data_IF_260041437539
#
_entry.id   IF_260041437539
#
_cell.length_a   1.000
_cell.length_b   1.000
_cell.length_c   1.000
_cell.angle_alpha   90.00
_cell.angle_beta   90.00
_cell.angle_gamma   90.00
#
_symmetry.space_group_name_H-M   'P 1'
#
loop_
_entity.id
_entity.type
_entity.pdbx_description
1 polymer ?
#
# COMPACT_ATOMS: atom_id res chain seq x y z
N UNK A 1 12.02 10.80 11.97
CA UNK A 1 11.90 11.28 13.63
C UNK A 1 11.38 11.53 13.89
N UNK A 2 10.20 12.66 13.80
CA UNK A 2 9.14 13.02 14.26
C UNK A 2 8.30 12.38 15.02
N UNK A 3 8.19 11.38 14.59
CA UNK A 3 6.70 10.19 15.39
C UNK A 3 7.50 10.19 16.96
N UNK A 4 8.50 9.60 16.67
CA UNK A 4 9.44 9.95 18.31
C UNK A 4 9.52 10.31 19.43
N UNK A 5 10.02 11.87 18.79
CA UNK A 5 9.50 13.05 19.18
C UNK A 5 8.11 13.66 19.85
N UNK A 6 7.23 13.36 18.91
CA UNK A 6 6.28 13.56 19.13
C UNK A 6 5.23 12.20 20.56
N UNK A 7 5.97 11.05 21.04
CA UNK A 7 5.92 10.39 21.78
C UNK A 7 6.32 10.56 22.98
N UNK A 8 7.42 11.42 22.74
CA UNK A 8 8.43 11.58 24.49
C UNK A 8 7.86 12.98 24.66
N UNK A 9 7.19 13.83 23.64
CA UNK A 9 6.60 15.25 24.33
C UNK A 9 5.19 15.00 24.57
N UNK A 10 4.61 13.71 24.14
CA UNK A 10 3.18 13.12 25.05
C UNK A 10 3.25 12.70 26.18
N UNK A 11 4.40 11.93 26.73
CA UNK A 11 5.21 11.86 28.07
C UNK A 11 5.59 12.60 28.83
N UNK A 12 5.61 13.78 28.50
CA UNK A 12 5.93 14.99 29.24
C UNK A 12 7.96 15.01 29.21
N UNK A 13 8.66 14.20 28.62
CA UNK A 13 10.21 13.77 28.36
C UNK A 13 10.70 14.95 27.11
N UNK A 14 9.84 15.85 27.12
CA UNK A 14 10.32 17.39 25.98
C UNK A 14 9.45 18.13 25.83
N UNK A 15 9.56 19.61 26.52
CA UNK A 15 9.27 20.16 26.97
C UNK A 15 7.97 20.40 25.92
N UNK A 16 8.12 20.62 24.61
CA UNK A 16 6.91 20.92 23.42
C UNK A 16 6.25 20.15 23.53
N UNK A 17 4.70 21.02 23.27
CA UNK A 17 3.47 20.16 22.45
C UNK A 17 3.43 18.75 21.63
N UNK A 18 3.07 17.87 21.64
CA UNK A 18 3.04 17.18 20.82
C UNK A 18 2.35 17.72 20.05
N UNK A 19 2.69 17.50 18.46
CA UNK A 19 1.96 17.52 16.97
C UNK A 19 0.50 16.54 16.74
N UNK A 20 -0.48 17.12 16.51
CA UNK A 20 -1.88 16.80 16.12
C UNK A 20 -1.91 15.82 15.45
N UNK A 21 -1.69 14.08 15.04
CA UNK A 21 -2.13 13.84 14.18
C UNK A 21 -3.20 14.35 13.37
N UNK A 22 -3.47 14.15 12.18
CA UNK A 22 -5.10 13.56 11.45
C UNK A 22 -5.98 12.69 12.15
N UNK A 23 -7.00 12.55 11.55
CA UNK A 23 -8.10 11.29 11.67
C UNK A 23 -7.65 10.35 10.98
N UNK A 24 -7.60 9.04 11.88
CA UNK A 24 -7.08 7.91 11.28
C UNK A 24 -8.07 7.04 10.28
N UNK A 25 -7.75 6.60 9.24
CA UNK A 25 -8.42 5.48 8.94
C UNK A 25 -8.70 4.41 9.51
N UNK A 26 -10.18 4.19 10.05
CA UNK A 26 -10.24 2.65 10.83
C UNK A 26 -11.14 1.89 9.62
N UNK A 27 -10.47 0.53 9.41
CA UNK A 27 -10.61 -0.39 8.74
C UNK A 27 -10.94 -1.60 9.21
N UNK A 28 -12.08 -2.86 8.66
CA UNK A 28 -12.10 -3.79 9.17
C UNK A 28 -11.65 -5.24 8.27
N UNK A 29 -11.68 -4.19 6.94
CA UNK A 29 -11.04 -5.49 5.64
C UNK A 29 -9.25 -4.98 5.04
N UNK A 30 -9.14 -5.98 5.18
CA UNK A 30 -7.36 -5.68 3.87
C UNK A 30 -7.83 -6.76 2.96
N UNK A 31 -7.47 -6.60 1.72
CA UNK A 31 -7.17 -7.42 0.86
C UNK A 31 -6.34 -7.24 -0.14
N UNK A 32 -5.26 -8.42 -0.06
CA UNK A 32 -3.99 -8.49 -1.21
C UNK A 32 -4.09 -8.80 -2.57
N UNK A 33 -3.51 -8.41 -3.65
CA UNK A 33 -3.19 -8.32 -4.51
C UNK A 33 -2.62 -9.11 -4.85
N UNK A 34 -1.93 -10.80 -5.60
CA UNK A 34 -1.50 -11.42 -5.66
C UNK A 34 -0.79 -11.38 -7.66
N UNK A 35 0.22 -11.42 -7.56
CA UNK A 35 1.16 -12.03 -8.52
C UNK A 35 0.51 -13.18 -9.42
N UNK A 36 -0.10 -13.24 -11.13
CA UNK A 36 -1.02 -13.98 -11.56
C UNK A 36 -0.37 -15.16 -11.90
N UNK A 37 1.11 -14.44 -12.52
CA UNK A 37 2.15 -15.19 -13.23
C UNK A 37 3.51 -14.56 -12.90
N UNK A 38 4.95 -15.33 -12.67
CA UNK A 38 5.93 -14.67 -12.70
C UNK A 38 6.40 -13.74 -13.93
N UNK A 39 7.21 -12.74 -13.26
CA UNK A 39 7.70 -11.56 -14.20
C UNK A 39 8.40 -10.11 -13.88
N UNK A 40 8.24 -8.88 -14.75
CA UNK A 40 8.46 -8.27 -13.62
C UNK A 40 7.79 -6.74 -13.49
N UNK A 41 7.78 -6.87 -12.12
CA UNK A 41 6.67 -5.68 -11.50
C UNK A 41 6.78 -4.67 -11.95
N UNK A 42 6.05 -3.35 -12.40
CA UNK A 42 5.85 -2.38 -12.73
C UNK A 42 4.59 -1.57 -11.64
N UNK A 43 4.77 -1.09 -10.52
CA UNK A 43 3.72 -0.46 -9.97
C UNK A 43 3.58 0.78 -10.16
N UNK A 44 2.24 1.78 -10.10
CA UNK A 44 1.86 2.82 -10.29
C UNK A 44 1.51 3.81 -8.89
N UNK A 45 1.33 2.82 -8.22
CA UNK A 45 0.99 3.34 -6.42
C UNK A 45 1.80 2.66 -5.51
N UNK A 46 2.23 3.32 -4.89
CA UNK A 46 2.84 3.23 -3.72
C UNK A 46 2.34 2.94 -2.02
N UNK A 47 2.86 2.41 -1.19
CA UNK A 47 2.02 2.97 0.36
C UNK A 47 1.91 3.91 1.25
N UNK A 48 0.77 4.16 1.14
CA UNK A 48 -0.42 5.69 1.82
C UNK A 48 -1.24 6.04 0.67
N UNK A 49 -0.75 5.78 -0.52
CA UNK A 49 -1.70 6.34 -1.50
C UNK A 49 -2.80 5.81 -1.28
N UNK A 50 -4.20 6.72 -2.05
CA UNK A 50 -5.81 6.14 -2.08
C UNK A 50 -5.65 5.27 -3.78
N UNK A 51 -6.43 4.24 -4.21
CA UNK A 51 -6.76 3.42 -4.60
C UNK A 51 -8.56 3.49 -5.12
N UNK A 52 -9.19 3.62 -6.29
CA UNK A 52 -10.45 3.06 -6.59
C UNK A 52 -10.42 1.68 -6.88
N UNK A 53 -11.49 0.86 -6.81
CA UNK A 53 -11.98 -0.33 -7.21
C UNK A 53 -11.74 0.14 -9.05
N UNK A 54 -11.16 -1.31 -9.90
CA UNK A 54 -11.18 -1.16 -11.21
C UNK A 54 -9.87 -0.32 -11.25
N UNK A 55 -8.81 0.57 -10.16
CA UNK A 55 -8.11 1.56 -10.71
C UNK A 55 -6.80 0.75 -11.66
N UNK A 56 -6.23 0.80 -12.51
CA UNK A 56 -4.92 -0.13 -12.82
C UNK A 56 -3.94 0.41 -12.17
N UNK A 57 -3.46 -0.25 -11.30
CA UNK A 57 -2.26 -0.06 -10.41
C UNK A 57 -0.91 -0.66 -10.36
N UNK A 58 -0.83 -0.95 -12.05
CA UNK A 58 0.52 -1.55 -12.45
C UNK A 58 0.17 -2.85 -13.19
N UNK A 59 1.30 -3.11 -13.82
CA UNK A 59 1.09 -4.78 -14.91
C UNK A 59 2.64 -5.30 -14.08
N UNK A 60 2.45 -6.51 -14.65
CA UNK A 60 3.54 -7.83 -14.62
C UNK A 60 3.99 -7.82 -15.90
N UNK A 61 4.95 -7.79 -16.08
CA UNK A 61 5.90 -8.30 -17.43
C UNK A 61 6.37 -9.25 -17.46
N UNK A 62 5.67 -10.25 -17.98
CA UNK A 62 6.38 -11.71 -18.36
C UNK A 62 7.62 -11.86 -19.40
N UNK A 63 7.78 -13.22 -18.66
CA UNK A 63 9.78 -13.23 -19.87
C UNK A 63 9.19 -13.55 -21.64
N UNK A 64 7.99 -13.84 -21.21
CA UNK A 64 7.29 -14.13 -22.67
C UNK A 64 5.64 -14.32 -22.94
N UNK A 65 5.11 -13.39 -23.74
CA UNK A 65 3.99 -12.74 -24.05
C UNK A 65 3.78 -10.92 -23.55
N UNK A 66 2.37 -11.10 -23.63
CA UNK A 66 1.70 -9.69 -23.06
C UNK A 66 2.42 -9.06 -21.96
N UNK A 67 2.19 -7.91 -21.40
CA UNK A 67 2.30 -7.61 -20.17
C UNK A 67 0.77 -7.41 -19.67
N UNK A 68 0.37 -7.99 -18.28
CA UNK A 68 -0.49 -8.25 -17.71
C UNK A 68 -1.17 -7.26 -16.62
N UNK A 69 -2.19 -6.30 -16.87
CA UNK A 69 -2.40 -5.48 -16.12
C UNK A 69 -2.62 -5.75 -14.81
N UNK A 70 -2.60 -5.31 -13.39
CA UNK A 70 -2.91 -5.05 -12.29
C UNK A 70 -3.82 -4.13 -11.71
N UNK A 71 -5.15 -4.37 -11.42
CA UNK A 71 -6.62 -3.60 -11.07
C UNK A 71 -6.62 -3.55 -9.40
N UNK A 72 -7.04 -2.86 -9.07
CA UNK A 72 -7.44 -2.58 -7.40
C UNK A 72 -8.82 -3.47 -7.40
N UNK A 73 -8.83 -4.28 -5.95
CA UNK A 73 -10.12 -5.06 -5.85
C UNK A 73 -10.81 -4.53 -5.35
N UNK A 74 -11.36 -3.36 -4.75
CA UNK A 74 -11.83 -2.19 -3.55
C UNK A 74 -11.13 -1.04 -3.89
N UNK A 75 -12.17 -0.03 -3.21
CA UNK A 75 -11.52 1.25 -2.99
C UNK A 75 -10.71 1.15 -1.63
N UNK A 76 -10.04 1.71 -1.30
CA UNK A 76 -8.65 1.85 -0.32
C UNK A 76 -7.60 2.76 -0.28
N UNK A 77 -7.04 2.41 0.61
CA UNK A 77 -5.25 2.92 0.76
C UNK A 77 -4.75 2.14 0.96
N UNK A 78 -3.67 2.09 0.17
CA UNK A 78 -2.02 0.86 -0.26
C UNK A 78 -1.46 1.10 0.90
N UNK A 79 -1.76 0.10 1.66
CA UNK A 79 -0.90 0.01 3.26
C UNK A 79 0.55 -0.38 2.78
N UNK A 80 0.91 -1.74 1.82
CA UNK A 80 2.41 -2.09 1.23
C UNK A 80 2.37 -2.56 -0.22
N UNK A 81 2.74 -1.87 -0.87
CA UNK A 81 3.50 -2.22 -2.28
C UNK A 81 4.74 -3.35 -2.06
N UNK A 82 4.77 -4.15 -2.75
CA UNK A 82 6.03 -4.88 -3.38
C UNK A 82 7.08 -4.01 -4.08
N UNK A 83 8.46 -4.19 -3.27
CA UNK A 83 9.86 -3.49 -3.62
C UNK A 83 10.47 -3.66 -3.95
N UNK A 84 10.28 -5.09 -4.55
CA UNK A 84 11.30 -5.72 -5.73
C UNK A 84 10.56 -5.50 -7.20
N UNK A 85 11.47 -5.92 -7.95
CA UNK A 85 11.07 -5.59 -9.31
C UNK A 85 11.27 -6.70 -9.96
N UNK A 86 11.05 -8.36 -9.45
CA UNK A 86 10.76 -9.42 -9.92
C UNK A 86 9.74 -10.00 -8.82
N UNK A 87 9.00 -10.98 -9.34
CA UNK A 87 7.82 -11.52 -8.52
C UNK A 87 7.61 -12.67 -9.21
N UNK A 88 7.20 -13.33 -8.25
CA UNK A 88 6.79 -15.57 -8.92
C UNK A 88 4.74 -15.27 -8.29
N UNK A 89 4.53 -16.35 -9.46
CA UNK A 89 3.12 -16.59 -9.26
C UNK A 89 2.84 -16.44 -7.27
N UNK A 90 2.26 -15.88 -7.27
CA UNK A 90 1.51 -15.77 -6.04
C UNK A 90 1.93 -14.47 -4.88
N UNK A 91 2.96 -14.03 -6.08
CA UNK A 91 3.40 -13.53 -4.52
C UNK A 91 2.82 -12.03 -4.02
N UNK A 92 2.66 -11.51 -2.99
CA UNK A 92 1.94 -10.82 -2.72
C UNK A 92 2.60 -9.18 -3.12
N UNK A 93 2.01 -8.33 -4.48
CA UNK A 93 2.01 -7.52 -4.99
C UNK A 93 1.81 -5.89 -3.82
N UNK A 94 0.31 -5.81 -3.89
CA UNK A 94 0.27 -4.85 -2.97
C UNK A 94 -1.05 -5.25 -2.24
N UNK A 95 -1.32 -4.60 -0.46
CA UNK A 95 -2.23 -4.71 0.55
C UNK A 95 -2.84 -3.45 0.51
N UNK A 96 -4.16 -3.72 0.58
CA UNK A 96 -4.98 -2.58 0.17
C UNK A 96 -5.90 -2.36 1.54
N UNK A 97 -5.97 -1.55 2.72
CA UNK A 97 -6.97 -1.41 3.68
C UNK A 97 -8.29 -0.70 2.56
N UNK A 98 -9.11 -1.47 2.84
CA UNK A 98 -10.58 -0.95 2.47
C UNK A 98 -11.28 0.10 3.03
N UNK A 99 -11.41 1.16 2.52
CA UNK A 99 -12.47 2.33 2.59
C UNK A 99 -13.87 1.79 2.91
N UNK A 100 -14.52 2.16 4.58
CA UNK A 100 -16.15 1.97 4.22
C UNK A 100 -16.63 2.53 2.77
N UNK A 101 -17.66 2.21 2.21
CA UNK A 101 -18.68 2.50 1.06
C UNK A 101 -19.45 3.29 2.05
#
# INVERSE_FOLDING_TARGET
>A
MAGILNVLRSRGQLTDRPARPGDPLVTRAATTLHSPEPGFLSLRKTSGQTITRGEHVGFIRPLTGAPVPLTAPVDGVVLRSAAEATVAEGDRVITVAATPG
#
